data_IF_973518373455
#
_entry.id   IF_973518373455
#
_cell.length_a   1.000
_cell.length_b   1.000
_cell.length_c   1.000
_cell.angle_alpha   90.00
_cell.angle_beta   90.00
_cell.angle_gamma   90.00
#
_symmetry.space_group_name_H-M   'P 1'
#
loop_
_entity.id
_entity.type
_entity.pdbx_description
1 polymer ?
#
# COMPACT_ATOMS: atom_id res chain seq x y z
N UNK A 1 47.78 9.68 44.60
CA UNK A 1 46.74 10.26 43.93
C UNK A 1 46.86 11.70 44.13
N UNK A 2 47.27 12.00 45.28
CA UNK A 2 46.82 13.45 46.12
C UNK A 2 48.27 15.06 45.68
N UNK A 3 49.10 13.59 45.33
CA UNK A 3 50.40 14.61 44.76
C UNK A 3 50.48 15.06 43.43
N UNK A 4 50.00 14.21 42.11
CA UNK A 4 49.22 14.34 41.08
C UNK A 4 47.97 15.63 40.97
N UNK A 5 47.09 16.00 41.92
CA UNK A 5 46.57 16.80 42.28
C UNK A 5 47.08 17.89 42.47
N UNK A 6 47.57 18.08 43.31
CA UNK A 6 49.05 19.07 43.93
C UNK A 6 49.98 19.60 43.06
N UNK A 7 50.03 19.28 42.14
CA UNK A 7 51.18 19.28 40.44
C UNK A 7 50.52 19.88 39.61
N UNK A 8 48.78 19.58 39.36
CA UNK A 8 47.75 20.38 38.73
C UNK A 8 47.49 22.08 39.55
N UNK A 9 47.43 21.71 40.53
CA UNK A 9 47.39 23.24 41.25
C UNK A 9 48.26 24.43 41.36
N UNK A 10 49.47 23.49 41.17
CA UNK A 10 51.00 24.57 41.12
C UNK A 10 50.84 25.14 39.89
N UNK A 11 49.94 24.27 38.84
CA UNK A 11 50.27 24.87 37.37
C UNK A 11 49.41 26.24 37.21
N UNK A 12 48.33 26.66 38.00
CA UNK A 12 47.20 27.07 37.86
C UNK A 12 47.74 28.26 39.23
N UNK A 13 49.05 28.46 39.12
CA UNK A 13 49.02 29.71 40.32
C UNK A 13 50.39 30.67 39.76
N UNK A 14 50.55 30.83 38.58
CA UNK A 14 51.71 31.55 38.22
C UNK A 14 51.08 32.52 36.52
N UNK A 15 50.52 33.28 36.62
CA UNK A 15 50.07 34.61 35.68
C UNK A 15 49.05 34.57 34.96
N UNK A 16 47.87 35.38 35.11
CA UNK A 16 47.09 36.25 34.55
C UNK A 16 46.02 35.86 33.25
N UNK A 17 47.09 34.49 32.47
CA UNK A 17 45.92 33.72 31.42
C UNK A 17 45.19 32.64 31.93
N UNK A 18 45.98 32.04 32.88
CA UNK A 18 45.20 30.84 33.43
C UNK A 18 43.15 30.94 33.42
N UNK A 19 43.04 31.98 34.14
CA UNK A 19 41.86 31.71 34.36
C UNK A 19 40.67 32.58 32.94
N UNK A 20 41.75 32.59 31.99
CA UNK A 20 40.86 33.15 30.63
C UNK A 20 40.62 31.83 30.04
N UNK A 21 41.92 31.35 30.18
CA UNK A 21 42.01 29.75 29.76
C UNK A 21 40.70 28.84 29.88
N UNK A 22 40.48 28.71 31.05
CA UNK A 22 39.00 27.91 32.22
C UNK A 22 37.82 28.62 31.47
N UNK A 23 37.52 30.07 31.56
CA UNK A 23 36.79 30.34 31.10
C UNK A 23 36.38 30.43 29.62
N UNK A 24 37.25 30.36 28.85
CA UNK A 24 36.94 29.74 27.19
C UNK A 24 36.81 28.26 27.08
N UNK A 25 37.26 27.53 28.34
CA UNK A 25 36.85 25.99 28.07
C UNK A 25 35.64 25.49 28.52
N UNK A 26 34.94 26.52 29.55
CA UNK A 26 33.60 26.53 30.02
C UNK A 26 33.08 27.44 28.83
N UNK A 27 33.01 28.47 28.24
CA UNK A 27 32.49 28.63 27.10
C UNK A 27 32.17 28.01 26.11
N UNK A 28 33.57 27.29 25.48
CA UNK A 28 33.35 26.07 24.63
C UNK A 28 32.21 24.97 25.19
N UNK A 29 32.15 24.20 26.36
CA UNK A 29 31.80 23.27 26.76
C UNK A 29 30.16 23.50 26.51
N UNK A 30 29.51 24.94 27.30
CA UNK A 30 28.27 25.38 27.01
C UNK A 30 28.03 25.71 25.65
N UNK A 31 29.13 26.07 24.93
CA UNK A 31 28.46 26.35 23.52
C UNK A 31 28.37 25.09 22.96
N UNK A 32 29.48 23.41 22.78
CA UNK A 32 29.18 22.48 22.34
C UNK A 32 27.51 21.78 22.76
N UNK A 33 27.17 21.92 24.12
CA UNK A 33 26.24 21.45 24.89
C UNK A 33 25.01 22.21 24.26
N UNK A 34 24.73 23.57 24.00
CA UNK A 34 23.84 24.40 23.71
C UNK A 34 23.25 23.56 21.80
N UNK A 35 24.60 23.48 21.40
CA UNK A 35 24.27 23.21 20.24
C UNK A 35 24.04 21.74 19.63
N UNK A 36 24.53 20.73 21.04
CA UNK A 36 24.05 19.35 20.76
C UNK A 36 22.77 19.15 21.24
N UNK A 37 22.50 20.55 22.50
CA UNK A 37 20.62 20.39 22.65
C UNK A 37 19.55 20.73 21.62
N UNK A 38 20.06 21.73 20.64
CA UNK A 38 19.68 22.49 19.94
C UNK A 38 19.03 21.59 18.54
N UNK A 39 20.37 21.35 18.32
CA UNK A 39 20.10 19.69 17.56
C UNK A 39 18.98 18.63 17.80
N UNK A 40 19.42 18.16 19.14
CA UNK A 40 18.20 17.21 19.35
C UNK A 40 16.92 17.34 19.79
N UNK A 41 16.70 18.60 19.96
CA UNK A 41 15.31 19.31 20.06
C UNK A 41 15.30 19.66 18.23
N UNK A 42 15.52 19.61 17.25
CA UNK A 42 15.57 19.44 15.88
C UNK A 42 15.25 18.01 15.49
N UNK A 43 16.05 16.74 16.06
CA UNK A 43 15.76 16.01 15.70
C UNK A 43 14.70 15.20 16.61
N UNK A 44 14.19 15.53 17.49
CA UNK A 44 13.06 15.19 18.22
C UNK A 44 11.40 15.77 17.67
N UNK A 45 11.65 17.38 17.50
CA UNK A 45 10.47 17.43 16.38
C UNK A 45 10.27 17.09 15.39
N UNK A 46 11.01 16.72 14.25
CA UNK A 46 11.05 15.97 13.19
C UNK A 46 10.91 14.44 13.52
N UNK A 47 11.21 13.79 14.02
CA UNK A 47 10.61 12.37 14.98
C UNK A 47 9.18 12.46 15.08
N UNK A 48 8.94 13.47 16.20
CA UNK A 48 7.48 13.63 16.30
C UNK A 48 6.67 13.70 15.24
N UNK A 49 6.93 14.96 14.75
CA UNK A 49 6.23 15.34 13.12
C UNK A 49 5.82 14.13 12.36
N UNK A 50 6.23 13.55 12.14
CA UNK A 50 6.66 11.73 11.19
C UNK A 50 5.97 10.94 12.18
N UNK A 51 6.28 10.76 13.26
CA UNK A 51 5.16 9.43 13.78
C UNK A 51 3.96 9.83 14.05
N UNK A 52 3.24 11.57 14.42
CA UNK A 52 1.96 12.13 14.42
C UNK A 52 1.32 12.07 12.85
N UNK A 53 2.04 12.65 11.95
CA UNK A 53 1.11 12.40 10.59
C UNK A 53 1.51 11.31 9.49
N UNK A 54 2.47 10.05 10.49
CA UNK A 54 2.41 8.80 9.63
C UNK A 54 0.90 7.81 10.46
N UNK A 55 0.87 8.29 11.64
CA UNK A 55 -0.30 7.54 12.42
C UNK A 55 -1.62 8.36 12.17
N UNK A 56 -1.72 9.79 11.90
CA UNK A 56 -3.15 10.44 10.95
C UNK A 56 -3.28 10.26 9.82
N UNK A 57 -2.09 9.55 8.99
CA UNK A 57 -2.47 9.01 7.32
C UNK A 57 -3.15 7.45 7.67
N UNK A 58 -2.49 6.68 8.61
CA UNK A 58 -3.09 5.66 8.85
C UNK A 58 -4.53 5.61 9.08
N UNK A 59 -5.17 6.29 10.02
CA UNK A 59 -6.17 6.51 10.51
C UNK A 59 -7.54 6.95 9.54
N UNK A 60 -6.65 7.95 8.29
CA UNK A 60 -7.25 8.48 6.93
C UNK A 60 -7.92 7.48 6.94
N UNK A 61 -6.83 6.35 6.35
CA UNK A 61 -6.52 5.53 4.91
C UNK A 61 -8.34 4.62 5.67
N UNK A 62 -7.88 3.98 6.80
CA UNK A 62 -8.87 2.87 7.85
C UNK A 62 -9.91 3.85 7.70
N UNK A 63 -10.31 4.92 8.01
CA UNK A 63 -11.61 5.45 7.76
C UNK A 63 -11.79 5.00 6.14
N UNK A 64 -11.37 6.03 5.14
CA UNK A 64 -11.81 5.18 3.79
C UNK A 64 -11.98 3.74 3.73
N UNK A 65 -11.26 2.42 4.26
CA UNK A 65 -11.64 0.93 4.74
C UNK A 65 -12.88 0.76 4.99
N UNK A 66 -13.37 1.39 6.09
CA UNK A 66 -14.36 1.26 7.10
C UNK A 66 -15.53 1.39 6.68
N UNK A 67 -15.23 2.68 5.30
CA UNK A 67 -16.29 3.29 4.72
C UNK A 67 -16.91 2.73 3.53
N UNK A 68 -15.60 2.09 3.31
CA UNK A 68 -16.24 1.11 2.09
C UNK A 68 -16.78 -0.39 2.11
N UNK A 69 -16.54 -1.05 3.60
CA UNK A 69 -17.09 -2.02 4.21
C UNK A 69 -18.97 -1.84 4.28
N UNK A 70 -18.69 -0.62 5.23
CA UNK A 70 -19.95 0.01 5.31
C UNK A 70 -21.15 -0.25 3.92
N UNK A 71 -20.41 0.12 3.35
CA UNK A 71 -21.30 0.53 1.87
C UNK A 71 -21.24 -0.85 1.42
N UNK A 72 -20.57 -1.79 1.47
CA UNK A 72 -20.22 -3.07 1.08
C UNK A 72 -21.44 -4.11 1.68
N UNK A 73 -21.42 -3.85 2.57
CA UNK A 73 -22.16 -4.57 3.44
C UNK A 73 -24.14 -4.04 3.86
N UNK A 74 -23.95 -2.92 3.46
CA UNK A 74 -25.66 -2.21 3.23
C UNK A 74 -25.56 -2.20 2.05
N UNK A 75 -25.02 -3.37 1.09
CA UNK A 75 -25.41 -3.60 -0.16
C UNK A 75 -26.84 -4.53 -0.28
N UNK A 76 -28.13 -4.46 -0.79
CA UNK A 76 -29.11 -5.19 -0.48
C UNK A 76 -29.41 -5.94 -1.75
N UNK A 77 -28.65 -5.96 -2.74
CA UNK A 77 -28.52 -6.26 -3.97
C UNK A 77 -28.05 -8.12 -4.30
N UNK A 78 -28.52 -8.78 -4.90
CA UNK A 78 -28.05 -10.04 -4.78
C UNK A 78 -26.67 -10.09 -6.33
N UNK A 79 -26.83 -8.96 -6.49
CA UNK A 79 -25.44 -8.98 -7.99
C UNK A 79 -25.07 -7.91 -7.54
N UNK A 80 -23.49 -8.15 -7.93
CA UNK A 80 -22.35 -6.57 -7.97
C UNK A 80 -22.39 -6.19 -9.55
N UNK A 81 -22.59 -4.98 -9.60
CA UNK A 81 -22.75 -4.00 -11.16
C UNK A 81 -21.68 -2.97 -10.04
N UNK A 82 -21.34 -1.90 -11.25
CA UNK A 82 -20.47 -1.33 -11.44
C UNK A 82 -21.42 0.32 -10.61
N UNK A 83 -22.65 0.34 -11.06
CA UNK A 83 -23.21 1.31 -10.98
C UNK A 83 -23.92 1.00 -9.31
N UNK A 84 -23.00 0.73 -8.62
CA UNK A 84 -24.03 0.22 -7.10
C UNK A 84 -23.09 1.01 -5.88
N UNK A 85 -23.31 1.35 -5.09
CA UNK A 85 -23.27 2.52 -4.16
C UNK A 85 -21.64 2.30 -3.68
N UNK A 86 -21.62 0.56 -3.32
CA UNK A 86 -20.06 0.76 -2.78
C UNK A 86 -19.17 1.03 -3.73
N UNK A 87 -19.35 1.24 -5.18
CA UNK A 87 -18.31 2.18 -6.12
C UNK A 87 -18.53 3.51 -6.28
N UNK A 88 -19.91 4.02 -6.95
CA UNK A 88 -20.19 5.24 -6.79
C UNK A 88 -20.66 6.25 -5.89
N UNK A 89 -20.13 5.53 -5.11
CA UNK A 89 -20.09 6.64 -3.81
C UNK A 89 -19.18 7.25 -3.64
N UNK A 90 -17.21 6.46 -3.74
CA UNK A 90 -16.26 6.45 -3.96
C UNK A 90 -15.54 7.55 -5.34
N UNK A 91 -16.36 7.00 -6.29
CA UNK A 91 -16.03 7.29 -7.62
C UNK A 91 -16.02 9.10 -8.35
N UNK A 92 -14.96 9.54 -8.55
CA UNK A 92 -14.71 10.58 -9.09
C UNK A 92 -13.63 11.13 -10.20
N UNK A 93 -13.61 12.34 -10.33
CA UNK A 93 -12.17 12.90 -11.36
C UNK A 93 -11.00 13.92 -10.43
N UNK A 94 -10.69 13.15 -9.36
CA UNK A 94 -9.94 14.12 -8.78
C UNK A 94 -8.85 12.93 -8.59
N UNK A 95 -8.38 11.90 -8.24
CA UNK A 95 -7.23 11.26 -8.03
C UNK A 95 -7.14 10.17 -8.97
N UNK A 96 -6.03 9.60 -9.36
CA UNK A 96 -6.33 8.67 -10.32
C UNK A 96 -5.09 7.30 -9.22
N UNK A 97 -6.31 6.32 -8.62
CA UNK A 97 -5.55 4.96 -7.34
C UNK A 97 -5.15 4.01 -8.07
N UNK A 98 -5.27 3.44 -9.30
CA UNK A 98 -4.81 2.43 -9.64
C UNK A 98 -3.67 2.82 -10.69
N UNK A 99 -3.15 3.92 -10.98
CA UNK A 99 -2.27 4.60 -11.86
C UNK A 99 -2.15 3.94 -13.38
N UNK A 100 -3.62 4.02 -13.98
CA UNK A 100 -3.94 3.57 -15.12
C UNK A 100 -3.67 5.20 -16.32
N UNK A 101 -3.95 6.06 -15.74
CA UNK A 101 -3.70 7.49 -16.19
C UNK A 101 -5.38 8.16 -16.42
N UNK A 102 -6.43 7.84 -15.64
CA UNK A 102 -7.81 8.22 -15.54
C UNK A 102 -8.01 8.37 -13.98
N UNK A 103 -8.33 9.27 -13.84
CA UNK A 103 -9.42 9.54 -12.44
C UNK A 103 -10.33 8.78 -12.53
N UNK A 104 -10.04 8.14 -10.85
CA UNK A 104 -11.30 7.14 -10.79
C UNK A 104 -11.63 7.47 -9.32
N UNK A 105 -11.05 8.34 -8.35
CA UNK A 105 -11.65 9.18 -7.70
C UNK A 105 -11.69 10.10 -6.57
N UNK A 106 -12.47 10.55 -5.43
CA UNK A 106 -12.79 12.09 -5.59
C UNK A 106 -11.74 12.02 -4.13
N UNK A 107 -11.62 13.14 -3.53
CA UNK A 107 -11.13 13.33 -2.05
C UNK A 107 -12.31 13.65 -1.24
N UNK A 108 -12.29 12.88 0.40
CA UNK A 108 -13.04 13.11 1.32
C UNK A 108 -12.16 13.87 1.70
N UNK A 109 -12.11 14.85 2.30
CA UNK A 109 -12.07 15.80 3.26
C UNK A 109 -12.33 16.15 4.75
N UNK A 110 -11.33 15.62 5.56
CA UNK A 110 -11.20 15.56 7.24
C UNK A 110 -11.26 16.89 7.36
N UNK A 111 -12.27 17.19 8.38
CA UNK A 111 -12.01 19.11 9.08
C UNK A 111 -12.43 18.65 10.92
N UNK A 112 -11.72 19.32 11.16
CA UNK A 112 -11.69 19.88 12.76
C UNK A 112 -13.05 20.23 13.28
N UNK A 113 -13.33 20.49 14.56
CA UNK A 113 -14.03 20.52 15.16
C UNK A 113 -14.43 22.20 14.83
N UNK A 114 -13.83 22.93 14.56
CA UNK A 114 -13.55 24.62 13.82
C UNK A 114 -13.80 24.38 12.40
N UNK A 115 -13.95 23.45 11.53
CA UNK A 115 -14.56 23.34 10.38
C UNK A 115 -12.93 23.27 9.28
N UNK A 116 -11.62 23.56 10.23
CA UNK A 116 -10.57 23.47 9.39
C UNK A 116 -10.12 22.01 8.91
N UNK A 117 -9.47 21.97 7.48
CA UNK A 117 -9.26 20.85 6.63
C UNK A 117 -7.64 20.17 7.73
N UNK A 118 -7.67 18.86 8.56
CA UNK A 118 -6.47 18.20 9.51
C UNK A 118 -6.34 17.23 7.92
N UNK A 119 -7.09 16.84 7.08
CA UNK A 119 -6.50 16.04 6.43
C UNK A 119 -7.40 15.38 5.19
N UNK A 120 -7.08 14.72 3.90
CA UNK A 120 -7.88 14.13 2.99
C UNK A 120 -7.64 12.31 3.22
N UNK A 121 -8.20 11.73 2.43
CA UNK A 121 -8.39 10.34 1.74
C UNK A 121 -9.30 10.19 0.61
N UNK A 122 -8.65 9.56 -0.15
CA UNK A 122 -9.87 8.83 -1.39
C UNK A 122 -9.53 7.12 -1.32
N UNK A 123 -10.52 6.64 -1.44
CA UNK A 123 -11.20 4.91 -1.51
C UNK A 123 -11.46 4.56 -2.95
N UNK A 124 -10.22 3.73 -3.61
CA UNK A 124 -11.32 2.91 -4.63
C UNK A 124 -11.40 1.43 -4.44
N UNK A 125 -12.59 1.39 -4.67
CA UNK A 125 -13.26 -0.21 -4.67
C UNK A 125 -12.97 -0.11 -5.69
N UNK A 126 -12.69 -1.92 -5.94
CA UNK A 126 -12.30 -2.95 -7.21
C UNK A 126 -13.28 -4.28 -6.71
N UNK A 127 -14.03 -4.58 -8.19
CA UNK A 127 -14.41 -6.48 -8.03
C UNK A 127 -13.12 -6.82 -8.82
N UNK A 128 -12.40 -7.83 -7.72
CA UNK A 128 -11.21 -8.64 -7.85
C UNK A 128 -11.83 -10.08 -8.92
N UNK A 129 -12.88 -10.11 -8.39
CA UNK A 129 -13.82 -11.51 -9.47
C UNK A 129 -13.52 -10.96 -10.48
N UNK A 130 -13.97 -10.14 -11.43
CA UNK A 130 -13.71 -8.74 -12.49
C UNK A 130 -12.13 -9.29 -13.16
N UNK A 131 -10.56 -9.65 -12.54
CA UNK A 131 -10.13 -9.70 -13.57
C UNK A 131 -9.33 -11.38 -13.28
N UNK A 132 -7.96 -11.08 -14.00
CA UNK A 132 -7.63 -12.75 -14.47
C UNK A 132 -7.05 -13.30 -13.40
N UNK A 133 -7.09 -14.28 -12.93
CA UNK A 133 -6.57 -14.74 -11.76
C UNK A 133 -5.67 -15.55 -11.90
N UNK A 134 -4.45 -15.20 -11.61
CA UNK A 134 -3.25 -15.50 -12.21
C UNK A 134 -2.48 -17.00 -11.29
N UNK A 135 -3.46 -17.51 -10.36
CA UNK A 135 -3.21 -18.55 -9.45
C UNK A 135 -3.93 -19.21 -9.79
N UNK A 136 -4.81 -19.41 -11.06
CA UNK A 136 -6.20 -20.14 -11.08
C UNK A 136 -6.18 -20.38 -13.29
N UNK A 137 -6.14 -19.42 -13.76
CA UNK A 137 -6.59 -18.96 -14.89
C UNK A 137 -5.54 -19.98 -15.99
N UNK A 138 -6.11 -20.56 -16.78
CA UNK A 138 -5.19 -21.29 -18.03
C UNK A 138 -4.59 -22.79 -17.04
N UNK A 139 -3.79 -23.80 -17.98
CA UNK A 139 -3.55 -25.14 -17.51
C UNK A 139 -2.70 -25.48 -18.72
N UNK A 140 -1.41 -25.51 -19.03
CA UNK A 140 -0.62 -26.86 -19.44
C UNK A 140 -1.32 -28.33 -19.50
N UNK A 141 -1.93 -28.58 -18.92
CA UNK A 141 -2.57 -29.46 -18.79
C UNK A 141 -4.29 -29.73 -19.11
N UNK A 142 -4.14 -30.21 -20.58
CA UNK A 142 -5.68 -30.61 -21.24
C UNK A 142 -6.62 -31.76 -20.63
N UNK A 143 -6.62 -31.94 -19.72
CA UNK A 143 -7.32 -33.29 -18.96
C UNK A 143 -7.85 -32.78 -17.90
N UNK A 144 -7.96 -31.53 -17.30
CA UNK A 144 -8.58 -31.29 -15.91
C UNK A 144 -9.72 -29.99 -16.45
N UNK A 145 -10.54 -29.62 -15.56
CA UNK A 145 -11.66 -28.56 -15.84
C UNK A 145 -11.31 -27.72 -15.12
N UNK A 146 -9.83 -26.97 -15.03
CA UNK A 146 -9.14 -25.91 -15.15
C UNK A 146 -9.44 -24.89 -16.22
N UNK A 147 -10.13 -24.04 -15.68
CA UNK A 147 -10.80 -23.06 -16.92
C UNK A 147 -9.68 -22.67 -17.65
N UNK A 148 -9.72 -22.79 -18.95
CA UNK A 148 -8.93 -23.27 -20.45
C UNK A 148 -8.21 -22.15 -20.57
N UNK A 149 -6.98 -22.24 -21.05
CA UNK A 149 -5.68 -21.55 -21.21
C UNK A 149 -5.96 -20.53 -21.73
N UNK A 150 -7.26 -20.48 -22.57
CA UNK A 150 -7.98 -18.99 -23.12
C UNK A 150 -7.92 -17.97 -22.64
N UNK A 151 -8.34 -18.09 -21.13
CA UNK A 151 -8.54 -17.19 -20.20
C UNK A 151 -7.39 -16.31 -19.79
N UNK A 152 -6.00 -16.93 -19.86
CA UNK A 152 -4.75 -15.95 -19.63
C UNK A 152 -4.37 -15.62 -21.35
N UNK A 153 -5.04 -16.35 -22.38
CA UNK A 153 -4.73 -15.63 -23.70
C UNK A 153 -5.14 -14.00 -24.01
N UNK A 154 -6.48 -13.53 -23.00
CA UNK A 154 -6.73 -12.35 -23.34
C UNK A 154 -5.08 -11.22 -23.10
N UNK A 155 -4.39 -11.59 -22.19
CA UNK A 155 -3.46 -11.16 -21.78
C UNK A 155 -2.18 -10.92 -22.98
N UNK A 156 -2.10 -12.58 -24.24
CA UNK A 156 -0.48 -12.68 -24.56
C UNK A 156 -0.65 -11.93 -25.39
N UNK A 157 -1.58 -10.42 -25.56
CA UNK A 157 -1.28 -9.53 -26.56
C UNK A 157 0.25 -9.14 -25.92
N UNK A 158 -0.05 -8.58 -24.92
CA UNK A 158 0.78 -8.33 -24.01
C UNK A 158 2.24 -8.32 -23.32
N UNK A 159 1.66 -9.90 -22.70
CA UNK A 159 2.98 -10.49 -21.96
C UNK A 159 3.55 -11.53 -23.03
N UNK A 160 3.20 -12.14 -24.39
CA UNK A 160 3.55 -12.69 -25.12
C UNK A 160 2.94 -14.47 -24.52
N UNK A 161 2.82 -15.39 -25.89
CA UNK A 161 2.64 -16.99 -25.17
C UNK A 161 3.68 -16.97 -24.54
N UNK A 162 5.22 -16.77 -24.32
CA UNK A 162 6.04 -17.42 -23.96
C UNK A 162 5.99 -16.77 -21.91
N UNK A 163 5.99 -15.32 -21.79
CA UNK A 163 5.09 -15.28 -20.24
C UNK A 163 4.12 -15.52 -19.90
N UNK A 164 3.10 -15.65 -20.78
CA UNK A 164 1.96 -16.68 -20.24
C UNK A 164 2.29 -17.73 -19.55
N UNK A 165 3.65 -18.81 -20.55
CA UNK A 165 3.72 -19.93 -20.40
C UNK A 165 4.72 -20.06 -19.03
N UNK A 166 5.64 -18.81 -18.94
CA UNK A 166 6.24 -18.82 -17.81
C UNK A 166 5.58 -18.56 -16.23
N UNK A 167 4.38 -17.40 -16.47
CA UNK A 167 3.94 -17.52 -15.21
C UNK A 167 2.73 -18.98 -14.99
N UNK A 168 2.27 -19.66 -15.52
CA UNK A 168 1.81 -21.04 -15.32
C UNK A 168 3.05 -21.17 -14.60
N UNK A 169 4.44 -21.99 -15.42
CA UNK A 169 5.01 -22.92 -15.26
C UNK A 169 5.55 -22.10 -13.55
N UNK A 170 5.90 -21.31 -13.90
CA UNK A 170 6.36 -20.83 -11.97
C UNK A 170 5.00 -20.78 -11.13
N UNK A 171 3.70 -20.72 -11.17
CA UNK A 171 2.51 -21.23 -10.38
C UNK A 171 2.78 -22.47 -9.78
N UNK A 172 3.02 -23.60 -10.76
CA UNK A 172 2.98 -24.73 -10.60
C UNK A 172 3.42 -24.87 -9.14
N UNK A 173 4.84 -24.24 -9.32
CA UNK A 173 5.64 -24.82 -8.25
C UNK A 173 5.77 -24.31 -7.36
N UNK A 174 5.17 -22.57 -6.99
CA UNK A 174 4.74 -22.23 -5.78
C UNK A 174 3.64 -20.71 -6.77
N UNK A 175 2.60 -20.95 -5.79
CA UNK A 175 1.29 -19.71 -6.33
C UNK A 175 1.86 -18.28 -5.82
N UNK A 176 1.39 -17.57 -6.81
CA UNK A 176 1.31 -16.02 -6.21
C UNK A 176 0.53 -15.61 -5.06
N UNK A 177 1.49 -14.75 -4.22
CA UNK A 177 1.07 -14.06 -3.00
C UNK A 177 0.22 -13.40 -3.20
N UNK A 178 0.73 -11.57 -4.27
CA UNK A 178 0.53 -11.32 -4.20
C UNK A 178 0.51 -10.57 -5.83
N UNK A 179 -0.56 -9.99 -6.70
CA UNK A 179 -0.12 -9.46 -7.87
C UNK A 179 1.22 -9.49 -8.59
N UNK A 180 2.00 -8.58 -7.93
CA UNK A 180 3.69 -8.02 -7.90
C UNK A 180 3.88 -9.53 -8.21
N UNK A 181 4.25 -10.40 -7.85
CA UNK A 181 4.90 -11.38 -7.91
C UNK A 181 5.03 -12.08 -9.05
N UNK A 182 3.86 -11.83 -10.11
CA UNK A 182 4.53 -12.35 -11.31
C UNK A 182 5.54 -11.73 -11.88
N UNK A 183 6.06 -10.64 -11.95
CA UNK A 183 7.45 -10.28 -12.02
C UNK A 183 8.58 -11.55 -11.63
N UNK A 184 8.16 -12.40 -11.34
CA UNK A 184 9.40 -13.91 -11.03
C UNK A 184 8.75 -14.63 -11.89
N UNK A 185 8.03 -14.45 -12.62
CA UNK A 185 7.93 -15.86 -13.41
C UNK A 185 9.04 -14.76 -15.17
N UNK A 186 9.66 -15.97 -15.61
CA UNK A 186 10.52 -15.62 -16.39
C UNK A 186 10.34 -14.76 -17.90
N UNK A 187 10.64 -13.32 -17.80
CA UNK A 187 10.39 -13.18 -19.29
C UNK A 187 9.17 -11.89 -18.84
N UNK A 188 8.72 -11.70 -17.58
CA UNK A 188 7.60 -10.40 -17.13
C UNK A 188 8.47 -9.49 -16.66
N UNK A 189 9.13 -8.90 -17.27
CA UNK A 189 9.58 -6.83 -16.69
C UNK A 189 8.62 -6.11 -15.76
N UNK A 190 9.18 -5.16 -15.46
CA UNK A 190 7.99 -4.29 -14.66
C UNK A 190 7.72 -3.45 -15.52
N UNK A 191 8.04 -3.31 -16.97
CA UNK A 191 7.58 -2.48 -17.91
C UNK A 191 5.82 -2.99 -18.34
N UNK A 192 6.45 -4.66 -18.43
CA UNK A 192 5.21 -5.75 -18.54
C UNK A 192 4.28 -5.99 -17.80
N UNK A 193 4.74 -5.66 -16.39
CA UNK A 193 3.68 -5.30 -15.05
C UNK A 193 2.68 -4.39 -15.19
N UNK A 194 3.54 -3.16 -14.82
CA UNK A 194 2.19 -2.10 -15.20
C UNK A 194 1.57 -2.08 -16.37
N UNK A 195 1.46 -3.16 -17.15
CA UNK A 195 0.64 -2.66 -18.33
C UNK A 195 -0.77 -3.91 -17.86
N UNK A 196 -0.55 -5.11 -17.08
CA UNK A 196 -1.47 -5.99 -16.57
C UNK A 196 -1.76 -6.06 -15.16
N UNK A 197 -1.02 -5.18 -14.18
CA UNK A 197 -1.42 -4.84 -12.68
C UNK A 197 -2.93 -4.81 -12.38
N UNK A 198 -3.69 -3.88 -13.24
CA UNK A 198 -5.68 -3.77 -12.71
C UNK A 198 -5.92 -4.74 -13.57
N UNK A 199 -5.61 -5.61 -14.57
CA UNK A 199 -6.14 -6.64 -15.01
C UNK A 199 -6.18 -7.73 -14.24
N UNK A 200 -5.23 -7.90 -13.18
CA UNK A 200 -4.78 -9.46 -12.83
C UNK A 200 -5.25 -9.21 -11.10
N UNK A 201 -5.28 -10.49 -10.75
CA UNK A 201 -6.03 -11.12 -9.22
C UNK A 201 -5.35 -12.19 -8.52
N UNK A 202 -4.86 -12.19 -7.75
CA UNK A 202 -4.10 -13.76 -6.80
C UNK A 202 -5.14 -14.32 -5.74
N UNK A 203 -6.26 -13.49 -5.72
CA UNK A 203 -7.36 -13.49 -4.32
C UNK A 203 -8.48 -14.22 -4.95
N UNK A 204 -9.37 -14.18 -6.41
CA UNK A 204 -10.07 -14.57 -6.50
C UNK A 204 -9.96 -16.13 -6.66
N UNK A 205 -10.70 -16.78 -5.72
CA UNK A 205 -10.94 -18.13 -5.61
C UNK A 205 -12.39 -17.72 -5.32
N UNK A 206 -12.39 -17.75 -7.07
CA UNK A 206 -13.89 -18.28 -7.48
C UNK A 206 -14.12 -19.63 -6.88
N UNK A 207 -14.26 -20.12 -5.70
CA UNK A 207 -15.59 -20.73 -5.71
C UNK A 207 -16.66 -20.07 -6.13
N UNK A 208 -17.12 -20.38 -7.30
CA UNK A 208 -18.16 -19.98 -8.43
C UNK A 208 -19.47 -20.24 -7.09
N UNK A 209 -19.33 -19.08 -6.39
CA UNK A 209 -20.65 -19.60 -5.06
C UNK A 209 -20.63 -17.81 -4.98
N UNK A 210 -22.41 -17.57 -4.30
CA UNK A 210 -22.67 -16.42 -3.92
C UNK A 210 -22.53 -16.44 -2.46
N UNK A 211 -22.79 -15.53 -2.05
CA UNK A 211 -22.66 -14.67 -0.80
C UNK A 211 -23.37 -15.74 0.61
N UNK A 212 -24.28 -16.87 0.29
CA UNK A 212 -24.75 -17.77 0.85
C UNK A 212 -24.17 -18.76 0.62
N UNK A 213 -22.70 -19.47 -0.21
CA UNK A 213 -22.06 -20.01 -0.47
C UNK A 213 -22.85 -21.06 -1.38
N UNK A 214 -23.69 -20.81 -2.41
CA UNK A 214 -24.45 -21.77 -3.16
C UNK A 214 -23.83 -21.51 -4.67
N UNK A 215 -23.88 -22.46 -5.57
CA UNK A 215 -23.04 -21.83 -6.72
C UNK A 215 -23.60 -20.90 -7.31
N UNK A 216 -22.90 -20.10 -8.15
CA UNK A 216 -23.73 -18.94 -8.85
C UNK A 216 -23.84 -18.81 -10.29
N UNK A 217 -24.87 -19.05 -10.70
CA UNK A 217 -25.66 -18.84 -11.74
C UNK A 217 -24.66 -19.08 -13.02
N UNK A 218 -24.57 -19.77 -13.94
CA UNK A 218 -23.84 -19.27 -15.10
C UNK A 218 -24.57 -19.05 -16.01
N UNK A 219 -24.88 -17.23 -16.49
CA UNK A 219 -25.22 -16.45 -17.38
C UNK A 219 -25.53 -17.36 -18.79
N UNK A 220 -24.29 -18.28 -19.07
CA UNK A 220 -24.19 -19.09 -20.59
C UNK A 220 -24.94 -20.39 -20.38
N UNK A 221 -25.40 -20.77 -19.74
CA UNK A 221 -26.55 -21.68 -19.27
C UNK A 221 -27.69 -21.43 -18.51
N UNK A 222 -27.50 -20.64 -17.75
CA UNK A 222 -29.38 -19.75 -17.14
C UNK A 222 -30.13 -20.04 -18.15
N UNK A 223 -31.16 -21.00 -17.81
CA UNK A 223 -32.68 -20.67 -18.32
C UNK A 223 -33.49 -19.24 -17.89
N UNK A 224 -34.01 -19.25 -18.56
CA UNK A 224 -35.03 -17.89 -19.05
C UNK A 224 -35.24 -17.69 -17.59
N UNK A 225 -36.27 -18.78 -16.95
CA UNK A 225 -37.24 -19.15 -15.46
C UNK A 225 -35.98 -19.22 -14.18
N UNK A 226 -34.69 -18.81 -14.61
CA UNK A 226 -33.61 -19.04 -13.59
C UNK A 226 -33.10 -17.62 -13.01
N UNK A 227 -33.17 -16.66 -14.33
CA UNK A 227 -33.05 -15.03 -14.35
C UNK A 227 -34.14 -14.67 -14.55
N UNK A 228 -35.17 -14.70 -14.50
CA UNK A 228 -36.50 -13.94 -14.27
C UNK A 228 -37.67 -14.93 -14.01
#
# INVERSE_FOLDING_TARGET
MMRHLKRLSGLFLIKRGASVILTLMILLLLFIFTGMLLFMFKFWEKTSYKIFTGKSAYRFARMGIDGAIWELDNDERAYDAFTDKWRTSFEGDEVDLNEDGIKDAKWFYIKDRDGVVTGRYAVLVEDESGKVNINYAGSNNLWWPTYTVSDMDVLSEVIGKKGRDSIISYREKRPYVVPSDVKLADGITEEIYKKIKNDITTFSYDLNVDRDGKERINLNNASFETLF
#
